data_IF_375881696735
#
_entry.id   IF_375881696735
#
_cell.length_a   1.000
_cell.length_b   1.000
_cell.length_c   1.000
_cell.angle_alpha   90.00
_cell.angle_beta   90.00
_cell.angle_gamma   90.00
#
_symmetry.space_group_name_H-M   'P 1'
#
loop_
_entity.id
_entity.type
_entity.pdbx_description
1 polymer ?
#
# COMPACT_ATOMS: atom_id res chain seq x y z
N UNK A 1 51.38 30.39 -23.51
CA UNK A 1 50.00 30.13 -23.37
C UNK A 1 49.69 29.53 -21.56
N UNK A 2 48.86 30.26 -21.26
CA UNK A 2 48.76 29.80 -19.47
C UNK A 2 49.28 29.78 -18.29
N UNK A 3 48.57 30.12 -17.28
CA UNK A 3 48.85 30.61 -15.39
C UNK A 3 48.39 30.02 -14.98
N UNK A 4 48.25 29.70 -13.53
CA UNK A 4 49.54 29.75 -12.72
C UNK A 4 49.21 27.92 -11.98
N UNK A 5 49.71 27.71 -10.21
CA UNK A 5 50.00 25.87 -10.15
C UNK A 5 49.10 26.14 -9.37
N UNK A 6 49.00 24.83 -8.18
CA UNK A 6 48.55 24.34 -7.52
C UNK A 6 47.95 25.14 -6.25
N UNK A 7 46.83 24.62 -5.78
CA UNK A 7 46.10 25.03 -4.57
C UNK A 7 45.47 23.62 -3.79
N UNK A 8 46.14 23.74 -2.66
CA UNK A 8 45.65 22.99 -1.41
C UNK A 8 44.90 21.92 -1.66
N UNK A 9 45.02 20.39 -1.04
CA UNK A 9 45.95 20.34 -0.12
C UNK A 9 44.69 20.53 1.06
N UNK A 10 44.37 19.22 2.03
CA UNK A 10 43.64 19.43 2.90
C UNK A 10 42.27 19.84 2.98
N UNK A 11 40.72 18.54 2.50
CA UNK A 11 39.85 18.47 3.71
C UNK A 11 40.32 17.54 4.47
N UNK A 12 40.93 18.12 5.86
CA UNK A 12 41.21 18.28 7.20
C UNK A 12 39.89 18.71 7.88
N UNK A 13 39.37 18.41 8.73
CA UNK A 13 39.03 18.47 9.81
C UNK A 13 37.39 20.07 10.07
N UNK A 14 35.98 19.58 9.54
CA UNK A 14 34.97 20.22 9.86
C UNK A 14 35.01 21.64 10.14
N UNK A 15 34.54 22.77 9.02
CA UNK A 15 33.42 23.61 9.15
C UNK A 15 32.45 23.67 7.66
N UNK A 16 31.49 24.13 8.51
CA UNK A 16 30.46 24.64 7.81
C UNK A 16 29.89 24.32 6.99
N UNK A 17 28.96 23.25 6.72
CA UNK A 17 27.44 23.07 5.93
C UNK A 17 26.36 23.12 6.71
N UNK A 18 26.38 24.00 7.37
CA UNK A 18 24.67 24.42 8.36
C UNK A 18 23.99 25.57 7.52
N UNK A 19 23.75 25.41 6.49
CA UNK A 19 22.54 25.34 6.00
C UNK A 19 21.31 25.35 4.81
N UNK A 20 21.63 23.98 4.23
CA UNK A 20 20.64 23.52 3.98
C UNK A 20 19.58 22.52 3.99
N UNK A 21 19.73 21.97 5.17
CA UNK A 21 18.49 20.78 6.14
C UNK A 21 17.38 21.82 6.33
N UNK A 22 16.74 23.26 6.64
CA UNK A 22 15.95 24.09 6.79
C UNK A 22 14.58 23.84 6.04
N UNK A 23 15.19 24.26 4.40
CA UNK A 23 15.00 24.91 3.12
C UNK A 23 13.91 23.64 2.93
N UNK A 24 14.43 22.08 3.01
CA UNK A 24 13.64 21.29 2.75
C UNK A 24 11.85 21.27 3.55
N UNK A 25 12.05 22.01 4.51
CA UNK A 25 10.47 22.00 4.88
C UNK A 25 9.44 22.77 3.80
N UNK A 26 10.07 23.72 3.02
CA UNK A 26 8.98 24.14 2.11
C UNK A 26 8.80 23.41 0.69
N UNK A 27 9.10 21.78 0.15
CA UNK A 27 9.23 21.42 -0.62
C UNK A 27 8.01 20.67 -1.41
N UNK A 28 7.25 21.17 -2.01
CA UNK A 28 5.96 20.37 -2.42
C UNK A 28 5.64 19.13 -2.88
N UNK A 29 6.85 18.20 -1.98
CA UNK A 29 6.14 16.29 -2.26
C UNK A 29 4.76 16.54 -2.85
N UNK A 30 4.35 15.50 -3.79
CA UNK A 30 3.01 15.50 -4.13
C UNK A 30 3.01 13.72 -3.16
N UNK A 31 2.91 14.16 -2.03
CA UNK A 31 2.93 13.31 -0.83
C UNK A 31 1.55 12.49 -0.95
N UNK A 32 1.95 11.18 -1.49
CA UNK A 32 0.30 10.59 -1.36
C UNK A 32 0.03 10.27 -0.21
N UNK A 33 -0.47 10.52 1.11
CA UNK A 33 -1.33 10.36 1.88
C UNK A 33 -2.36 9.27 2.19
N UNK A 34 -1.57 7.98 2.62
CA UNK A 34 -2.55 6.64 2.41
C UNK A 34 -3.60 7.39 3.44
N UNK A 35 -4.90 7.25 2.46
CA UNK A 35 -6.13 8.04 2.54
C UNK A 35 -7.18 6.67 3.51
N UNK A 36 -6.74 5.37 3.48
CA UNK A 36 -6.92 4.58 4.53
C UNK A 36 -6.25 3.66 5.11
N UNK A 37 -6.60 3.44 6.38
CA UNK A 37 -5.43 2.78 7.11
C UNK A 37 -6.18 0.97 8.05
N UNK A 38 -5.51 0.15 8.39
CA UNK A 38 -5.71 -0.77 9.63
C UNK A 38 -6.11 -0.16 10.81
N UNK A 39 -7.21 -0.85 11.32
CA UNK A 39 -7.25 -0.12 12.72
C UNK A 39 -6.09 0.20 13.81
N UNK A 40 -4.94 -1.02 13.28
CA UNK A 40 -3.71 -0.64 14.45
C UNK A 40 -3.13 -1.31 13.58
N UNK A 41 -1.35 -1.15 13.78
CA UNK A 41 0.04 -2.16 13.43
C UNK A 41 -0.21 -3.22 13.57
N UNK A 42 -0.29 -3.62 15.01
CA UNK A 42 -0.75 -5.30 15.21
C UNK A 42 -1.46 -5.92 14.59
N UNK A 43 -2.71 -5.10 13.82
CA UNK A 43 -3.50 -6.18 12.73
C UNK A 43 -2.89 -5.67 11.06
N UNK A 44 -2.24 -4.90 10.91
CA UNK A 44 -1.48 -4.26 9.90
C UNK A 44 0.03 -5.72 9.40
N UNK A 45 0.49 -5.84 10.27
CA UNK A 45 1.38 -6.33 10.59
C UNK A 45 0.98 -7.83 10.38
N UNK A 46 0.15 -8.23 10.93
CA UNK A 46 -0.52 -9.82 10.64
C UNK A 46 -0.81 -10.11 9.48
N UNK A 47 -1.69 -8.74 8.73
CA UNK A 47 -1.89 -8.66 7.22
C UNK A 47 -1.21 -9.11 6.30
N UNK A 48 -0.12 -8.47 6.61
CA UNK A 48 1.31 -8.18 5.78
C UNK A 48 2.40 -9.91 5.85
N UNK A 49 2.12 -10.07 7.13
CA UNK A 49 3.04 -11.33 7.28
C UNK A 49 2.59 -12.46 6.68
N UNK A 50 0.82 -12.66 6.83
CA UNK A 50 0.11 -13.61 5.84
C UNK A 50 0.22 -13.77 4.94
N UNK A 51 -0.31 -12.29 4.20
CA UNK A 51 -0.52 -12.55 2.40
C UNK A 51 0.69 -12.20 1.51
N UNK A 52 1.10 -11.55 2.61
CA UNK A 52 2.74 -11.00 1.68
C UNK A 52 3.74 -12.24 2.19
N UNK A 53 4.01 -12.30 2.98
CA UNK A 53 5.23 -13.15 3.29
C UNK A 53 5.07 -14.53 2.92
N UNK A 54 3.76 -14.95 3.73
CA UNK A 54 3.29 -16.62 3.79
C UNK A 54 2.95 -16.94 2.92
N UNK A 55 1.49 -16.28 2.43
CA UNK A 55 0.77 -16.24 0.93
C UNK A 55 1.61 -16.10 -0.34
N UNK A 56 2.28 -15.32 -0.78
CA UNK A 56 3.47 -14.64 -1.51
C UNK A 56 2.20 -13.95 -2.94
N UNK A 57 1.29 -13.59 -2.47
CA UNK A 57 0.32 -12.73 -3.18
C UNK A 57 0.96 -11.75 -4.17
N UNK A 58 1.69 -11.04 -2.98
CA UNK A 58 2.03 -10.05 -3.96
C UNK A 58 3.56 -9.45 -4.13
N UNK A 59 4.29 -10.86 -4.15
CA UNK A 59 5.39 -11.01 -4.35
C UNK A 59 6.63 -10.54 -3.17
N UNK A 60 7.78 -10.04 -3.51
CA UNK A 60 8.37 -9.64 -2.72
C UNK A 60 8.33 -7.84 -2.53
N UNK A 61 7.72 -7.77 -1.05
CA UNK A 61 7.12 -5.71 -1.54
C UNK A 61 7.22 -5.61 -0.18
N UNK A 62 6.95 -4.35 0.41
CA UNK A 62 7.51 -3.57 1.58
C UNK A 62 6.20 -3.59 1.87
N UNK A 63 6.03 -3.57 3.86
CA UNK A 63 4.95 -3.23 4.25
C UNK A 63 4.24 -1.58 3.84
N UNK A 64 5.01 -0.70 3.04
CA UNK A 64 4.72 0.66 3.26
C UNK A 64 4.15 0.70 1.33
N UNK A 65 4.69 -0.42 0.87
CA UNK A 65 4.33 -0.78 -0.56
C UNK A 65 2.93 -1.60 -0.38
N UNK A 66 2.61 -2.60 0.25
CA UNK A 66 1.41 -2.88 0.11
C UNK A 66 0.47 -2.10 1.15
N UNK A 67 0.75 -1.02 1.74
CA UNK A 67 -0.31 -0.29 2.25
C UNK A 67 -0.93 0.85 0.95
N UNK A 68 -0.23 1.16 0.38
CA UNK A 68 -0.04 1.73 -1.09
C UNK A 68 -0.78 1.38 -2.12
N UNK A 69 -0.80 -0.14 -2.31
CA UNK A 69 -1.53 -0.96 -3.22
C UNK A 69 -2.58 -0.87 -2.64
N UNK A 70 -3.15 -1.51 -1.41
CA UNK A 70 -4.04 -1.06 -0.62
C UNK A 70 -4.88 0.00 -1.02
N UNK A 71 -4.66 1.47 -0.88
CA UNK A 71 -4.71 2.66 -0.86
C UNK A 71 -5.30 3.04 -2.53
N UNK A 72 -4.63 2.56 -3.27
CA UNK A 72 -4.81 2.52 -4.89
C UNK A 72 -5.95 1.88 -5.18
N UNK A 73 -6.00 0.52 -4.64
CA UNK A 73 -7.23 -0.47 -4.84
C UNK A 73 -8.43 0.09 -4.18
N UNK A 74 -8.50 0.46 -2.88
CA UNK A 74 -9.56 1.10 -2.20
C UNK A 74 -10.30 2.07 -3.10
N UNK A 75 -9.45 3.28 -3.93
CA UNK A 75 -9.72 4.38 -4.25
C UNK A 75 -10.30 4.25 -5.64
N UNK A 76 -10.04 3.20 -6.15
CA UNK A 76 -9.89 2.71 -8.01
C UNK A 76 -11.24 1.91 -8.09
N UNK A 77 -11.74 2.93 -9.20
CA UNK A 77 -12.65 2.11 -9.84
C UNK A 77 -12.54 2.21 -11.63
N UNK A 78 -13.11 0.92 -11.81
CA UNK A 78 -13.34 0.25 -13.55
C UNK A 78 -13.96 -1.17 -13.59
N UNK A 79 -14.10 -1.16 -15.15
CA UNK A 79 -14.94 -1.98 -15.62
C UNK A 79 -14.69 -3.42 -14.73
N UNK A 80 -13.54 -3.73 -14.11
CA UNK A 80 -13.11 -5.24 -14.23
C UNK A 80 -13.18 -5.16 -12.23
N UNK A 81 -13.50 -3.34 -11.44
CA UNK A 81 -13.89 -4.00 -9.89
C UNK A 81 -15.33 -3.61 -9.78
N UNK A 82 -15.66 -5.14 -9.34
CA UNK A 82 -16.99 -4.98 -8.61
C UNK A 82 -16.90 -4.47 -6.91
N UNK A 83 -17.89 -3.75 -6.37
CA UNK A 83 -17.97 -2.75 -5.62
C UNK A 83 -19.53 -3.29 -4.62
N UNK A 84 -19.74 -3.08 -3.58
CA UNK A 84 -20.73 -3.85 -3.21
C UNK A 84 -20.66 -3.22 -1.51
N UNK A 85 -21.65 -2.54 -1.26
CA UNK A 85 -22.03 -2.10 0.35
C UNK A 85 -22.63 -3.33 1.49
N UNK A 86 -22.02 -3.63 2.44
CA UNK A 86 -22.87 -4.74 3.59
C UNK A 86 -23.87 -4.16 4.09
N UNK A 87 -24.66 -4.40 4.88
CA UNK A 87 -26.14 -4.42 5.93
C UNK A 87 -25.40 -3.48 6.92
N UNK A 88 -24.13 -3.85 7.26
CA UNK A 88 -23.26 -3.05 8.33
C UNK A 88 -22.75 -1.80 8.05
N UNK A 89 -22.59 -1.26 6.58
CA UNK A 89 -22.56 -0.31 6.08
C UNK A 89 -20.93 -0.66 5.70
N UNK A 90 -19.92 -1.76 5.80
CA UNK A 90 -18.62 -2.07 5.13
C UNK A 90 -18.58 -2.02 3.33
N UNK A 91 -18.03 -1.41 2.82
CA UNK A 91 -18.12 -1.54 1.46
C UNK A 91 -16.46 -2.38 0.92
N UNK A 92 -16.92 -3.40 0.54
CA UNK A 92 -16.07 -4.56 -0.70
C UNK A 92 -16.02 -4.21 -1.61
N UNK A 93 -14.96 -4.52 -2.07
CA UNK A 93 -14.23 -4.04 -3.45
C UNK A 93 -13.62 -5.95 -4.22
N UNK A 94 -13.38 -5.74 -5.28
CA UNK A 94 -13.23 -7.55 -6.11
C UNK A 94 -12.88 -6.63 -7.29
N UNK A 95 -11.72 -7.08 -7.78
CA UNK A 95 -10.66 -7.08 -8.70
C UNK A 95 -11.18 -8.74 -9.82
N UNK A 96 -12.03 -8.53 -10.66
CA UNK A 96 -11.91 -9.81 -11.17
C UNK A 96 -10.70 -10.61 -12.29
N UNK A 97 -10.06 -9.22 -12.68
CA UNK A 97 -8.49 -9.30 -13.61
C UNK A 97 -7.10 -9.63 -12.33
N UNK A 98 -7.36 -8.91 -11.80
CA UNK A 98 -5.86 -8.56 -10.49
C UNK A 98 -5.75 -9.85 -9.44
N UNK A 99 -7.41 -10.84 -8.95
CA UNK A 99 -7.66 -10.93 -8.03
C UNK A 99 -7.75 -10.61 -6.71
N UNK A 100 -7.75 -8.79 -6.48
CA UNK A 100 -7.48 -8.23 -5.32
C UNK A 100 -8.88 -7.85 -5.11
N UNK A 101 -8.89 -8.27 -3.36
CA UNK A 101 -10.09 -8.16 -2.77
C UNK A 101 -10.06 -7.19 -1.11
N UNK A 102 -10.90 -6.17 -1.32
CA UNK A 102 -10.74 -5.38 -0.11
C UNK A 102 -12.21 -5.38 1.17
N UNK A 103 -12.02 -5.12 1.98
CA UNK A 103 -13.37 -4.75 2.98
C UNK A 103 -12.64 -3.73 3.88
N UNK A 104 -13.77 -2.43 3.92
CA UNK A 104 -13.25 -1.14 4.38
C UNK A 104 -14.29 -1.23 5.11
N UNK A 105 -14.48 -0.56 6.18
CA UNK A 105 -15.71 0.46 7.32
C UNK A 105 -15.84 1.32 6.07
N UNK A 106 -17.38 1.81 6.90
CA UNK A 106 -17.54 3.06 6.62
C UNK A 106 -16.79 4.45 7.01
N UNK A 107 -16.24 4.24 8.00
CA UNK A 107 -15.00 5.05 8.52
C UNK A 107 -13.69 5.33 7.49
N UNK A 108 -13.28 4.12 7.00
CA UNK A 108 -12.33 3.97 6.19
C UNK A 108 -11.25 3.28 6.40
N UNK A 109 -11.73 2.33 7.55
CA UNK A 109 -10.63 1.55 8.31
C UNK A 109 -10.69 0.81 7.43
N UNK A 110 -9.13 0.03 7.29
CA UNK A 110 -9.27 -1.34 6.27
C UNK A 110 -9.42 -2.45 7.36
N UNK A 111 -10.17 -3.62 7.16
CA UNK A 111 -10.44 -4.68 7.74
C UNK A 111 -9.66 -5.82 7.11
N UNK A 112 -9.74 -6.00 5.39
CA UNK A 112 -8.91 -6.67 5.11
C UNK A 112 -8.26 -5.65 3.81
N UNK A 113 -7.42 -6.46 2.89
CA UNK A 113 -6.58 -6.73 1.45
C UNK A 113 -5.62 -7.81 1.19
N UNK A 114 -5.94 -8.64 0.02
CA UNK A 114 -5.31 -9.42 -0.33
C UNK A 114 -5.91 -9.97 -1.18
N UNK A 115 -5.41 -11.07 -2.43
CA UNK A 115 -5.70 -11.25 -3.21
C UNK A 115 -6.60 -12.75 -3.47
N UNK A 116 -7.80 -12.78 -3.67
CA UNK A 116 -7.99 -14.16 -4.12
C UNK A 116 -7.85 -15.35 -4.55
N UNK A 117 -7.96 -16.19 -4.00
CA UNK A 117 -7.22 -17.50 -4.24
C UNK A 117 -8.22 -18.80 -4.05
N UNK A 118 -8.67 -19.23 -5.43
CA UNK A 118 -9.76 -21.01 -5.22
C UNK A 118 -8.92 -21.78 -4.37
N UNK A 119 -7.85 -22.17 -4.33
CA UNK A 119 -6.90 -23.22 -3.74
C UNK A 119 -6.91 -22.58 -1.73
N UNK A 120 -7.12 -21.53 -1.84
CA UNK A 120 -7.85 -21.23 -0.18
C UNK A 120 -9.03 -21.23 0.38
N UNK A 121 -9.71 -20.35 -0.44
CA UNK A 121 -11.23 -20.43 0.03
C UNK A 121 -12.39 -21.63 -0.90
N UNK A 122 -11.71 -22.51 -1.68
CA UNK A 122 -12.57 -23.73 -1.82
C UNK A 122 -13.48 -23.80 -2.86
N UNK A 123 -14.19 -22.46 -3.33
CA UNK A 123 -14.45 -22.46 -4.32
C UNK A 123 -14.10 -22.14 -5.83
N UNK A 124 -14.79 -22.94 -6.76
CA UNK A 124 -14.12 -23.37 -7.97
C UNK A 124 -14.00 -22.02 -8.69
N UNK A 125 -14.23 -19.97 -8.62
CA UNK A 125 -13.48 -19.40 -9.05
C UNK A 125 -13.52 -18.74 -7.77
N UNK A 126 -12.88 -17.24 -8.07
CA UNK A 126 -12.76 -16.24 -7.33
C UNK A 126 -14.33 -15.47 -7.37
N UNK A 127 -14.60 -15.33 -8.70
CA UNK A 127 -15.78 -14.97 -9.06
C UNK A 127 -17.21 -15.91 -8.53
N UNK A 128 -17.04 -17.13 -7.99
CA UNK A 128 -17.71 -17.75 -7.23
C UNK A 128 -18.04 -17.60 -6.02
N UNK A 129 -16.44 -17.01 -5.08
CA UNK A 129 -16.33 -16.85 -3.77
C UNK A 129 -17.27 -15.80 -3.63
N UNK A 130 -17.15 -14.54 -4.60
CA UNK A 130 -17.64 -12.45 -4.52
C UNK A 130 -18.91 -12.98 -4.66
N UNK A 131 -19.81 -13.59 -5.63
CA UNK A 131 -20.86 -14.06 -5.97
C UNK A 131 -21.92 -15.01 -4.25
N UNK A 132 -21.06 -15.74 -3.66
CA UNK A 132 -21.38 -16.76 -2.69
C UNK A 132 -21.69 -15.91 -1.31
N UNK A 133 -22.82 -16.51 -0.80
CA UNK A 133 -23.53 -16.25 1.03
C UNK A 133 -21.77 -15.31 1.75
N UNK A 134 -20.77 -16.47 1.73
CA UNK A 134 -19.40 -16.75 2.62
C UNK A 134 -18.80 -15.45 2.17
N UNK A 135 -18.82 -14.28 1.22
CA UNK A 135 -18.52 -13.41 0.98
C UNK A 135 -19.22 -12.05 1.64
N UNK A 136 -19.70 -12.52 2.79
CA UNK A 136 -20.29 -11.58 3.52
C UNK A 136 -19.35 -11.44 4.77
N UNK A 137 -18.78 -10.61 5.79
CA UNK A 137 -18.01 -10.63 6.48
C UNK A 137 -18.92 -9.72 8.05
#
# INVERSE_FOLDING_TARGET
MGYLPEIANKIKNGERVERIVDSIRGSKGVGNRNKFNFSNEKKFDKHFDKHVIKQGEFGNITKDDYLKLANEFIDSSGKNVLSRTASNGDILKFNNKTNEFSIVTKEGVIRTYHKLNPQIHGKGTNLDYWNGPDCNY
#
